data_IF_780619875289
#
_entry.id   IF_780619875289
#
_cell.length_a   1.000
_cell.length_b   1.000
_cell.length_c   1.000
_cell.angle_alpha   90.00
_cell.angle_beta   90.00
_cell.angle_gamma   90.00
#
_symmetry.space_group_name_H-M   'P 1'
#
loop_
_entity.id
_entity.type
_entity.pdbx_description
1 polymer ?
2 polymer ?
3 non-polymer ?
4 non-polymer ?
5 non-polymer ?
6 water ?
#
# COMPACT_ATOMS: atom_id res chain seq x y z
N UNK A 6 -30.05 -6.81 14.55
CA UNK A 6 -30.77 -7.47 13.46
C UNK A 6 -31.62 -6.56 12.53
N UNK A 7 -32.20 -5.53 13.10
CA UNK A 7 -32.96 -4.58 12.32
C UNK A 7 -31.91 -3.85 11.51
N UNK A 8 -30.87 -3.49 12.23
CA UNK A 8 -29.67 -2.82 11.71
C UNK A 8 -29.09 -3.48 10.45
N UNK A 9 -28.88 -4.80 10.48
CA UNK A 9 -28.22 -5.49 9.37
C UNK A 9 -29.12 -5.44 8.16
N UNK A 10 -30.42 -5.58 8.41
CA UNK A 10 -31.40 -5.57 7.35
C UNK A 10 -31.47 -4.16 6.70
N UNK A 11 -31.47 -3.13 7.53
CA UNK A 11 -31.74 -1.78 7.03
C UNK A 11 -30.50 -1.10 6.48
N UNK A 12 -29.48 -0.96 7.34
CA UNK A 12 -28.19 -0.39 7.00
C UNK A 12 -27.33 -1.26 6.08
N UNK A 13 -27.18 -2.56 6.37
CA UNK A 13 -26.30 -3.37 5.54
C UNK A 13 -26.97 -3.94 4.32
N UNK A 14 -28.20 -4.44 4.42
CA UNK A 14 -28.78 -5.10 3.26
C UNK A 14 -29.81 -4.25 2.55
N UNK A 15 -30.27 -3.20 3.23
CA UNK A 15 -31.29 -2.29 2.72
C UNK A 15 -32.52 -3.05 2.18
N UNK A 16 -32.68 -2.99 0.85
CA UNK A 16 -33.69 -3.78 0.14
C UNK A 16 -33.64 -5.29 0.43
N UNK A 17 -34.83 -5.85 0.70
CA UNK A 17 -35.02 -7.29 0.85
C UNK A 17 -34.07 -7.96 1.86
N UNK A 18 -33.74 -9.24 1.61
CA UNK A 18 -33.31 -10.17 2.65
C UNK A 18 -34.22 -10.06 3.88
N UNK A 19 -35.53 -10.17 3.65
CA UNK A 19 -36.56 -10.16 4.70
C UNK A 19 -36.72 -11.53 5.36
N UNK A 20 -35.99 -12.51 4.84
CA UNK A 20 -35.81 -13.84 5.45
C UNK A 20 -34.74 -13.86 6.56
N UNK A 21 -34.08 -12.71 6.81
CA UNK A 21 -32.93 -12.65 7.71
C UNK A 21 -33.34 -12.91 9.13
N UNK A 22 -32.55 -13.73 9.81
CA UNK A 22 -32.82 -14.06 11.20
C UNK A 22 -31.52 -14.30 11.95
N UNK A 23 -31.65 -14.72 13.21
CA UNK A 23 -30.51 -14.93 14.09
C UNK A 23 -29.61 -16.11 13.64
N UNK A 24 -30.08 -16.90 12.67
CA UNK A 24 -29.30 -18.05 12.10
C UNK A 24 -28.66 -17.85 10.73
N UNK A 25 -28.99 -16.74 10.07
CA UNK A 25 -28.40 -16.48 8.75
C UNK A 25 -26.87 -16.43 8.87
N UNK A 26 -26.17 -17.26 8.04
CA UNK A 26 -24.73 -17.26 8.10
C UNK A 26 -24.15 -15.99 7.42
N UNK A 27 -23.74 -15.04 8.28
CA UNK A 27 -23.36 -13.65 7.87
C UNK A 27 -22.07 -13.63 7.04
N UNK A 28 -21.09 -14.43 7.47
CA UNK A 28 -19.81 -14.56 6.75
C UNK A 28 -19.97 -15.38 5.52
N UNK A 29 -20.63 -16.51 5.66
CA UNK A 29 -20.73 -17.40 4.53
C UNK A 29 -21.50 -16.80 3.36
N UNK A 30 -22.51 -15.99 3.63
CA UNK A 30 -23.31 -15.42 2.54
C UNK A 30 -22.77 -14.06 2.07
N UNK A 31 -21.69 -13.59 2.67
CA UNK A 31 -21.01 -12.37 2.19
C UNK A 31 -21.64 -11.11 2.74
N UNK A 32 -22.52 -11.27 3.73
CA UNK A 32 -23.20 -10.13 4.34
C UNK A 32 -22.20 -9.27 5.13
N UNK A 33 -21.30 -9.92 5.85
CA UNK A 33 -20.27 -9.22 6.58
C UNK A 33 -18.99 -9.29 5.76
N UNK A 34 -18.48 -8.14 5.37
CA UNK A 34 -17.25 -8.04 4.59
C UNK A 34 -16.42 -6.86 5.12
N UNK A 35 -15.33 -6.53 4.44
CA UNK A 35 -14.46 -5.49 4.96
C UNK A 35 -15.21 -4.13 5.20
N UNK A 36 -16.12 -3.79 4.29
CA UNK A 36 -16.87 -2.51 4.40
C UNK A 36 -18.02 -2.64 5.45
N UNK A 37 -18.87 -3.67 5.30
CA UNK A 37 -20.01 -3.94 6.21
C UNK A 37 -19.54 -4.00 7.66
N UNK A 38 -18.36 -4.59 7.84
CA UNK A 38 -17.81 -4.80 9.19
C UNK A 38 -17.57 -3.47 9.88
N UNK A 39 -17.05 -2.49 9.13
CA UNK A 39 -16.78 -1.17 9.71
C UNK A 39 -18.09 -0.56 10.23
N UNK A 40 -19.14 -0.66 9.44
CA UNK A 40 -20.41 -0.03 9.82
C UNK A 40 -21.00 -0.80 11.06
N UNK A 41 -20.90 -2.12 11.00
CA UNK A 41 -21.41 -2.95 12.12
C UNK A 41 -20.64 -2.61 13.40
N UNK A 42 -19.30 -2.59 13.34
CA UNK A 42 -18.52 -2.27 14.51
C UNK A 42 -18.86 -0.91 15.06
N UNK A 43 -19.17 0.06 14.19
CA UNK A 43 -19.51 1.43 14.68
C UNK A 43 -20.86 1.41 15.38
N UNK A 44 -21.83 0.71 14.77
CA UNK A 44 -23.16 0.53 15.35
C UNK A 44 -23.05 -0.11 16.75
N UNK A 45 -22.26 -1.16 16.85
CA UNK A 45 -22.07 -1.90 18.12
C UNK A 45 -21.50 -0.97 19.17
N UNK A 46 -20.52 -0.17 18.78
CA UNK A 46 -19.97 0.85 19.66
C UNK A 46 -20.99 1.90 20.12
N UNK A 47 -21.84 2.35 19.19
CA UNK A 47 -22.83 3.38 19.46
C UNK A 47 -23.98 2.82 20.30
N UNK A 48 -24.61 1.77 19.80
CA UNK A 48 -25.76 1.14 20.40
C UNK A 48 -25.50 0.39 21.71
N UNK A 49 -24.31 -0.19 21.89
CA UNK A 49 -24.05 -1.02 23.08
C UNK A 49 -22.85 -0.59 23.93
N UNK A 50 -22.09 0.41 23.49
CA UNK A 50 -20.90 0.86 24.24
C UNK A 50 -19.70 -0.08 24.16
N UNK A 51 -19.77 -1.09 23.29
CA UNK A 51 -18.77 -2.15 23.18
C UNK A 51 -17.89 -1.94 21.94
N UNK A 52 -16.58 -1.95 22.17
CA UNK A 52 -15.54 -1.88 21.14
C UNK A 52 -14.88 -3.24 21.04
N UNK A 53 -15.29 -4.02 20.05
CA UNK A 53 -14.78 -5.38 19.85
C UNK A 53 -13.25 -5.48 19.65
N UNK A 54 -12.52 -6.09 20.62
CA UNK A 54 -11.06 -6.24 20.49
C UNK A 54 -10.70 -7.01 19.23
N UNK A 55 -9.50 -6.78 18.70
CA UNK A 55 -9.08 -7.39 17.43
C UNK A 55 -9.08 -8.91 17.51
N UNK A 56 -8.60 -9.44 18.63
CA UNK A 56 -8.54 -10.87 18.85
C UNK A 56 -9.92 -11.52 18.63
N UNK A 57 -10.99 -10.75 18.88
CA UNK A 57 -12.35 -11.27 18.92
C UNK A 57 -13.05 -11.23 17.57
N UNK A 58 -12.43 -10.59 16.59
CA UNK A 58 -13.00 -10.65 15.24
C UNK A 58 -12.63 -12.00 14.59
N UNK A 59 -13.53 -12.98 14.62
CA UNK A 59 -13.19 -14.29 14.07
C UNK A 59 -14.46 -15.03 13.62
N UNK A 60 -14.31 -16.19 12.94
CA UNK A 60 -15.47 -16.83 12.40
C UNK A 60 -16.44 -17.41 13.45
N UNK A 61 -15.96 -17.58 14.69
CA UNK A 61 -16.79 -18.16 15.77
C UNK A 61 -17.81 -17.09 16.18
N UNK A 62 -17.32 -15.91 16.55
CA UNK A 62 -18.22 -14.82 16.94
C UNK A 62 -19.11 -14.23 15.82
N UNK A 63 -18.67 -14.24 14.57
CA UNK A 63 -19.38 -13.50 13.50
C UNK A 63 -20.11 -14.43 12.61
N UNK A 64 -20.27 -15.66 13.09
CA UNK A 64 -21.00 -16.62 12.31
C UNK A 64 -22.40 -16.14 11.98
N UNK A 65 -23.10 -15.62 12.96
CA UNK A 65 -24.48 -15.21 12.76
C UNK A 65 -24.81 -14.21 13.85
N UNK A 66 -26.06 -13.70 13.80
CA UNK A 66 -26.51 -12.69 14.78
C UNK A 66 -26.48 -13.23 16.24
N UNK A 67 -26.87 -14.51 16.38
CA UNK A 67 -26.89 -15.16 17.70
C UNK A 67 -25.50 -15.16 18.32
N UNK A 68 -24.49 -15.61 17.55
CA UNK A 68 -23.12 -15.73 18.05
C UNK A 68 -22.54 -14.34 18.32
N UNK A 69 -22.87 -13.40 17.41
CA UNK A 69 -22.41 -11.99 17.57
C UNK A 69 -23.04 -11.38 18.82
N UNK A 70 -24.38 -11.49 18.93
CA UNK A 70 -25.06 -11.10 20.19
C UNK A 70 -24.33 -11.72 21.42
N UNK A 71 -23.95 -13.01 21.33
CA UNK A 71 -23.25 -13.68 22.45
C UNK A 71 -21.95 -12.97 22.80
N UNK A 72 -21.16 -12.61 21.77
CA UNK A 72 -19.92 -11.86 22.00
C UNK A 72 -20.14 -10.50 22.65
N UNK A 73 -21.13 -9.76 22.16
CA UNK A 73 -21.41 -8.43 22.73
C UNK A 73 -21.82 -8.53 24.21
N UNK A 74 -22.58 -9.57 24.53
CA UNK A 74 -22.93 -9.84 25.97
C UNK A 74 -21.70 -10.07 26.81
N UNK A 75 -20.81 -10.94 26.32
CA UNK A 75 -19.60 -11.28 27.05
C UNK A 75 -18.79 -10.04 27.35
N UNK A 76 -18.93 -9.04 26.46
CA UNK A 76 -18.13 -7.84 26.50
C UNK A 76 -18.89 -6.68 27.11
N UNK B 1 -0.94 21.75 17.14
CA UNK B 1 -0.98 21.90 15.65
C UNK B 1 0.19 22.75 15.16
N UNK B 2 1.17 22.12 14.53
CA UNK B 2 2.28 22.85 13.92
C UNK B 2 2.85 22.07 12.73
N UNK B 3 3.60 22.75 11.88
CA UNK B 3 4.16 22.15 10.69
C UNK B 3 5.67 22.20 10.68
N UNK B 4 6.22 22.17 11.89
CA UNK B 4 7.66 22.33 12.11
C UNK B 4 8.30 20.93 12.16
N UNK B 5 9.37 20.74 11.40
CA UNK B 5 10.17 19.50 11.49
C UNK B 5 11.27 19.73 12.53
N UNK B 6 11.60 18.72 13.34
CA UNK B 6 12.77 18.85 14.26
C UNK B 6 14.06 18.97 13.46
N UNK B 7 15.10 19.48 14.12
CA UNK B 7 16.41 19.61 13.52
C UNK B 7 16.86 18.25 12.96
N UNK B 8 16.59 17.20 13.72
CA UNK B 8 16.98 15.85 13.32
C UNK B 8 16.21 15.43 12.04
N UNK B 9 14.90 15.68 12.03
CA UNK B 9 14.07 15.31 10.88
C UNK B 9 14.53 16.09 9.66
N UNK B 10 14.78 17.39 9.80
CA UNK B 10 15.38 18.21 8.70
C UNK B 10 16.69 17.68 8.17
N UNK B 11 17.55 17.26 9.11
CA UNK B 11 18.84 16.69 8.74
C UNK B 11 18.68 15.41 7.90
N UNK B 12 17.80 14.54 8.35
CA UNK B 12 17.52 13.30 7.63
C UNK B 12 16.95 13.59 6.25
N UNK B 13 16.07 14.59 6.16
CA UNK B 13 15.51 14.97 4.87
C UNK B 13 16.59 15.47 3.94
N UNK B 14 17.47 16.34 4.45
CA UNK B 14 18.56 16.83 3.61
C UNK B 14 19.47 15.69 3.19
N UNK B 15 19.67 14.73 4.08
CA UNK B 15 20.51 13.54 3.79
C UNK B 15 19.88 12.74 2.61
N UNK B 16 18.56 12.50 2.69
CA UNK B 16 17.80 11.90 1.56
C UNK B 16 17.92 12.67 0.25
N UNK B 17 17.79 13.99 0.31
CA UNK B 17 17.98 14.82 -0.90
C UNK B 17 19.36 14.71 -1.52
N UNK B 18 20.39 14.68 -0.68
CA UNK B 18 21.74 14.51 -1.18
C UNK B 18 21.99 13.09 -1.73
N UNK B 19 21.40 12.07 -1.11
CA UNK B 19 21.61 10.69 -1.55
C UNK B 19 21.20 10.42 -3.00
N UNK B 20 20.07 10.95 -3.49
CA UNK B 20 19.69 10.87 -4.94
C UNK B 20 20.77 10.88 -6.04
N UNK B 21 21.72 11.83 -5.95
CA UNK B 21 22.87 11.92 -6.88
C UNK B 21 23.86 10.74 -6.85
N UNK B 22 23.98 10.08 -5.71
CA UNK B 22 24.87 8.93 -5.59
C UNK B 22 24.41 7.73 -6.41
N UNK B 23 23.17 7.79 -6.91
CA UNK B 23 22.66 6.74 -7.77
C UNK B 23 22.96 7.03 -9.24
N UNK B 32 18.72 -4.90 -16.93
CA UNK B 32 18.07 -5.70 -15.88
C UNK B 32 17.81 -4.91 -14.60
N UNK B 33 17.41 -5.60 -13.52
CA UNK B 33 17.13 -4.97 -12.24
C UNK B 33 18.36 -4.22 -11.70
N UNK B 34 18.20 -2.96 -11.25
CA UNK B 34 19.38 -2.23 -10.79
C UNK B 34 19.79 -2.66 -9.39
N UNK B 35 20.38 -3.84 -9.34
CA UNK B 35 20.75 -4.41 -8.05
C UNK B 35 21.75 -3.54 -7.27
N UNK B 36 22.71 -2.92 -7.98
CA UNK B 36 23.67 -2.11 -7.25
C UNK B 36 22.97 -0.91 -6.56
N UNK B 37 22.05 -0.26 -7.27
CA UNK B 37 21.29 0.84 -6.68
C UNK B 37 20.38 0.38 -5.54
N UNK B 38 19.72 -0.76 -5.72
CA UNK B 38 18.97 -1.40 -4.62
C UNK B 38 19.87 -1.53 -3.36
N UNK B 39 21.07 -2.10 -3.52
CA UNK B 39 21.98 -2.28 -2.38
C UNK B 39 22.44 -0.92 -1.80
N UNK B 40 22.64 0.07 -2.66
CA UNK B 40 22.97 1.41 -2.18
C UNK B 40 21.85 2.02 -1.31
N UNK B 41 20.60 1.84 -1.75
CA UNK B 41 19.47 2.23 -0.92
C UNK B 41 19.43 1.45 0.41
N UNK B 42 19.77 0.15 0.35
CA UNK B 42 19.95 -0.68 1.55
C UNK B 42 20.96 -0.08 2.51
N UNK B 43 22.15 0.22 2.02
CA UNK B 43 23.16 0.91 2.84
C UNK B 43 22.74 2.28 3.37
N UNK B 44 22.01 3.06 2.58
CA UNK B 44 21.46 4.33 3.06
C UNK B 44 20.51 4.12 4.25
N UNK B 45 19.80 3.01 4.28
CA UNK B 45 18.86 2.69 5.35
C UNK B 45 17.40 2.68 4.93
N UNK B 46 17.12 2.79 3.62
CA UNK B 46 15.71 2.84 3.06
C UNK B 46 14.83 1.69 3.51
N UNK B 47 15.39 0.47 3.57
CA UNK B 47 14.53 -0.66 3.89
C UNK B 47 14.40 -0.87 5.38
N UNK B 48 15.24 -0.17 6.15
CA UNK B 48 15.17 -0.29 7.60
C UNK B 48 14.52 0.86 8.31
N UNK B 49 14.00 1.86 7.58
CA UNK B 49 13.48 3.06 8.27
C UNK B 49 12.49 2.78 9.41
N UNK B 50 11.45 1.93 9.17
CA UNK B 50 10.50 1.72 10.25
C UNK B 50 10.75 0.42 11.06
N UNK B 51 11.91 -0.21 10.91
CA UNK B 51 12.16 -1.51 11.60
C UNK B 51 12.89 -1.17 12.92
N UNK B 52 12.36 -1.65 14.06
CA UNK B 52 13.03 -1.49 15.36
C UNK B 52 14.41 -2.15 15.39
N UNK B 53 15.36 -1.52 16.06
CA UNK B 53 16.67 -2.13 16.31
C UNK B 53 16.60 -3.54 16.92
N UNK B 54 15.60 -3.78 17.76
CA UNK B 54 15.32 -5.11 18.34
C UNK B 54 15.35 -6.23 17.28
N UNK B 55 14.96 -5.90 16.05
CA UNK B 55 14.87 -6.93 14.99
C UNK B 55 15.88 -6.82 13.88
N UNK B 56 16.60 -5.70 13.78
CA UNK B 56 17.59 -5.54 12.74
C UNK B 56 18.60 -4.53 13.21
N UNK B 57 19.88 -4.89 13.09
CA UNK B 57 20.96 -4.22 13.80
C UNK B 57 21.07 -2.72 13.50
N UNK B 58 20.86 -2.35 12.23
CA UNK B 58 20.86 -0.93 11.90
C UNK B 58 19.46 -0.42 11.52
N UNK B 59 18.40 -1.21 11.80
CA UNK B 59 16.99 -0.78 11.73
C UNK B 59 16.86 0.55 12.45
N UNK B 60 16.19 1.53 11.84
CA UNK B 60 16.19 2.88 12.45
C UNK B 60 15.10 3.05 13.49
N UNK B 61 14.08 2.20 13.42
CA UNK B 61 12.86 2.35 14.24
C UNK B 61 12.32 3.77 14.25
N UNK B 62 12.33 4.45 13.10
CA UNK B 62 11.73 5.78 12.99
C UNK B 62 10.23 5.78 13.16
N UNK B 63 9.66 6.89 13.62
CA UNK B 63 8.19 7.01 13.60
C UNK B 63 7.72 7.21 12.14
N UNK B 64 6.42 7.10 11.93
CA UNK B 64 5.82 7.23 10.58
C UNK B 64 6.13 8.57 9.89
N UNK B 65 5.99 9.67 10.62
CA UNK B 65 6.31 10.96 10.00
C UNK B 65 7.72 11.10 9.52
N UNK B 66 8.69 10.69 10.37
CA UNK B 66 10.08 10.79 9.98
C UNK B 66 10.33 9.87 8.76
N UNK B 67 9.73 8.68 8.80
CA UNK B 67 9.94 7.71 7.74
C UNK B 67 9.40 8.31 6.41
N UNK B 68 8.16 8.82 6.42
CA UNK B 68 7.60 9.35 5.15
C UNK B 68 8.38 10.58 4.64
N UNK B 69 8.91 11.37 5.58
CA UNK B 69 9.66 12.57 5.17
C UNK B 69 10.92 12.16 4.45
N UNK B 70 11.57 11.11 4.94
CA UNK B 70 12.81 10.65 4.27
C UNK B 70 12.44 10.07 2.89
N UNK B 71 11.35 9.32 2.84
CA UNK B 71 10.94 8.70 1.58
C UNK B 71 10.62 9.81 0.54
N UNK B 72 9.92 10.85 1.01
CA UNK B 72 9.60 11.99 0.14
C UNK B 72 10.87 12.57 -0.41
N UNK B 73 11.88 12.77 0.48
CA UNK B 73 13.18 13.30 0.03
C UNK B 73 13.79 12.43 -1.05
N UNK B 74 13.73 11.12 -0.84
CA UNK B 74 14.28 10.20 -1.87
C UNK B 74 13.48 10.29 -3.17
N UNK B 75 12.16 10.40 -3.06
CA UNK B 75 11.28 10.50 -4.26
C UNK B 75 11.63 11.76 -5.03
N UNK B 76 12.06 12.80 -4.30
CA UNK B 76 12.49 14.07 -4.97
C UNK B 76 13.86 13.94 -5.65
N UNK B 77 14.82 13.27 -5.02
CA UNK B 77 16.18 13.35 -5.56
C UNK B 77 16.52 12.15 -6.44
N UNK B 78 15.85 11.01 -6.26
CA UNK B 78 16.18 9.77 -7.03
C UNK B 78 15.29 9.76 -8.24
N UNK B 79 15.86 9.85 -9.43
CA UNK B 79 14.97 9.82 -10.59
C UNK B 79 14.39 8.45 -10.92
N UNK B 80 14.98 7.38 -10.36
CA UNK B 80 14.40 6.05 -10.63
C UNK B 80 13.26 5.79 -9.64
N UNK B 81 12.08 6.33 -9.97
CA UNK B 81 10.89 6.14 -9.17
C UNK B 81 10.54 4.65 -9.01
N UNK B 82 10.69 3.89 -10.09
CA UNK B 82 10.32 2.46 -10.14
C UNK B 82 11.11 1.72 -9.07
N UNK B 83 12.37 2.11 -8.95
CA UNK B 83 13.25 1.47 -7.93
C UNK B 83 12.75 1.76 -6.51
N UNK B 84 12.41 3.02 -6.25
CA UNK B 84 11.86 3.40 -4.94
C UNK B 84 10.58 2.65 -4.65
N UNK B 85 9.75 2.51 -5.67
CA UNK B 85 8.47 1.81 -5.59
C UNK B 85 8.72 0.32 -5.20
N UNK B 86 9.62 -0.34 -5.92
CA UNK B 86 10.02 -1.75 -5.56
C UNK B 86 10.42 -1.84 -4.08
N UNK B 87 11.21 -0.86 -3.64
CA UNK B 87 11.74 -0.85 -2.28
C UNK B 87 10.62 -0.65 -1.28
N UNK B 88 9.65 0.21 -1.62
CA UNK B 88 8.58 0.51 -0.69
C UNK B 88 7.57 -0.63 -0.63
N UNK B 89 7.42 -1.35 -1.72
CA UNK B 89 6.51 -2.48 -1.78
C UNK B 89 7.08 -3.54 -0.80
N UNK B 90 8.37 -3.79 -0.93
CA UNK B 90 9.08 -4.72 -0.06
C UNK B 90 8.96 -4.32 1.42
N UNK B 91 9.19 -3.05 1.72
CA UNK B 91 9.16 -2.59 3.11
C UNK B 91 7.76 -2.55 3.70
N UNK B 92 6.79 -1.94 2.98
CA UNK B 92 5.51 -1.64 3.62
C UNK B 92 4.51 -2.73 3.46
N UNK B 93 4.54 -3.42 2.33
CA UNK B 93 3.61 -4.52 2.15
C UNK B 93 4.13 -5.87 2.72
N UNK B 94 5.42 -5.95 2.98
CA UNK B 94 6.03 -7.24 3.37
C UNK B 94 6.72 -7.18 4.73
N UNK B 95 7.74 -6.33 4.88
CA UNK B 95 8.41 -6.18 6.18
C UNK B 95 7.46 -5.75 7.29
N UNK B 96 6.53 -4.83 7.03
CA UNK B 96 5.64 -4.40 8.11
C UNK B 96 4.64 -5.48 8.61
N UNK B 97 3.95 -6.22 7.71
CA UNK B 97 3.12 -7.27 8.27
C UNK B 97 3.93 -8.37 9.00
N UNK B 98 5.16 -8.60 8.56
CA UNK B 98 6.03 -9.54 9.24
C UNK B 98 6.30 -9.01 10.65
N UNK B 99 6.75 -7.75 10.73
CA UNK B 99 6.95 -7.07 12.00
C UNK B 99 5.69 -7.12 12.88
N UNK B 100 4.52 -6.87 12.33
CA UNK B 100 3.30 -6.78 13.12
C UNK B 100 2.61 -8.08 13.50
N UNK B 101 2.85 -9.14 12.73
CA UNK B 101 2.07 -10.38 12.84
C UNK B 101 2.85 -11.66 12.77
N UNK B 102 4.15 -11.54 12.58
CA UNK B 102 5.03 -12.72 12.60
C UNK B 102 5.32 -13.14 14.05
N UNK B 103 5.49 -14.46 14.27
CA UNK B 103 6.03 -14.97 15.55
C UNK B 103 7.37 -14.28 15.81
N UNK B 104 7.81 -14.24 17.07
CA UNK B 104 9.15 -13.71 17.40
C UNK B 104 10.29 -14.39 16.66
N UNK B 105 10.15 -15.70 16.43
CA UNK B 105 11.18 -16.46 15.71
C UNK B 105 11.23 -16.08 14.22
N UNK B 106 10.06 -16.01 13.60
CA UNK B 106 9.97 -15.52 12.21
C UNK B 106 10.58 -14.11 12.04
N UNK B 107 10.23 -13.18 12.96
CA UNK B 107 10.80 -11.85 12.93
C UNK B 107 12.34 -11.79 13.03
N UNK B 108 12.92 -12.52 13.98
CA UNK B 108 14.39 -12.62 14.07
C UNK B 108 15.02 -13.33 12.89
N UNK B 109 14.34 -14.31 12.35
CA UNK B 109 14.83 -15.01 11.17
C UNK B 109 14.84 -14.11 9.91
N UNK B 110 13.75 -13.36 9.69
CA UNK B 110 13.54 -12.68 8.41
C UNK B 110 13.95 -11.23 8.35
N UNK B 111 13.66 -10.47 9.41
CA UNK B 111 13.85 -9.02 9.37
C UNK B 111 15.27 -8.50 9.20
N UNK B 112 16.30 -9.18 9.81
CA UNK B 112 17.60 -8.61 9.57
C UNK B 112 17.99 -8.44 8.10
N UNK B 113 17.67 -9.40 7.24
CA UNK B 113 18.10 -9.32 5.83
C UNK B 113 17.08 -8.51 5.00
N UNK B 114 15.82 -8.50 5.43
CA UNK B 114 14.82 -7.61 4.80
C UNK B 114 15.24 -6.16 5.04
N UNK B 115 15.68 -5.87 6.25
CA UNK B 115 16.04 -4.53 6.62
C UNK B 115 17.23 -3.94 5.91
N UNK B 116 18.10 -4.76 5.38
CA UNK B 116 19.23 -4.27 4.65
C UNK B 116 19.02 -4.42 3.15
N UNK B 117 17.99 -5.13 2.78
CA UNK B 117 17.74 -5.39 1.40
C UNK B 117 18.50 -6.57 0.85
N UNK B 118 19.20 -7.30 1.70
CA UNK B 118 19.93 -8.45 1.28
C UNK B 118 18.98 -9.54 0.80
N UNK B 119 17.83 -9.60 1.39
CA UNK B 119 16.80 -10.42 0.89
C UNK B 119 15.66 -9.43 0.51
N UNK B 120 14.90 -9.82 -0.47
CA UNK B 120 13.84 -8.97 -1.07
C UNK B 120 12.51 -9.71 -0.90
N UNK B 121 11.46 -8.98 -0.54
CA UNK B 121 10.13 -9.56 -0.38
C UNK B 121 9.18 -8.95 -1.40
N UNK B 122 8.19 -9.75 -1.77
CA UNK B 122 7.18 -9.36 -2.72
C UNK B 122 5.86 -9.67 -2.05
N UNK B 123 4.86 -8.87 -2.34
CA UNK B 123 3.51 -8.99 -1.85
C UNK B 123 2.64 -9.67 -2.93
N UNK B 124 1.88 -10.72 -2.59
CA UNK B 124 1.15 -11.43 -3.62
C UNK B 124 -0.29 -11.73 -3.22
N UNK B 125 -1.22 -10.92 -3.72
CA UNK B 125 -2.64 -11.16 -3.43
C UNK B 125 -3.47 -11.23 -4.71
N UNK B 126 -3.21 -10.33 -5.70
CA UNK B 126 -4.07 -10.23 -6.90
C UNK B 126 -4.03 -11.54 -7.71
N UNK B 127 -5.14 -11.93 -8.33
CA UNK B 127 -5.14 -13.12 -9.15
C UNK B 127 -5.74 -12.82 -10.46
N UNK B 128 -5.87 -13.84 -11.31
CA UNK B 128 -6.58 -13.69 -12.59
C UNK B 128 -7.99 -13.10 -12.42
N UNK B 129 -8.70 -13.52 -11.37
CA UNK B 129 -10.05 -13.03 -11.11
C UNK B 129 -10.20 -12.24 -9.79
N UNK B 130 -9.09 -11.88 -9.16
CA UNK B 130 -9.19 -11.09 -7.96
C UNK B 130 -8.32 -9.87 -8.17
N UNK B 131 -8.93 -8.69 -8.25
CA UNK B 131 -8.11 -7.45 -8.31
C UNK B 131 -8.61 -6.45 -7.29
N UNK B 132 -9.58 -5.64 -7.72
CA UNK B 132 -10.21 -4.70 -6.79
C UNK B 132 -11.02 -5.43 -5.69
N UNK B 133 -11.57 -6.59 -6.06
CA UNK B 133 -12.30 -7.45 -5.13
C UNK B 133 -11.41 -8.64 -4.76
N UNK B 134 -11.04 -8.73 -3.50
CA UNK B 134 -10.11 -9.76 -3.06
C UNK B 134 -10.86 -10.65 -2.03
N UNK B 135 -12.19 -10.61 -2.10
CA UNK B 135 -13.06 -11.34 -1.17
C UNK B 135 -13.02 -12.84 -1.48
N UNK B 136 -12.74 -13.17 -2.73
CA UNK B 136 -12.80 -14.56 -3.09
C UNK B 136 -11.47 -14.93 -3.76
N UNK B 137 -10.53 -15.42 -2.97
CA UNK B 137 -9.20 -15.81 -3.51
C UNK B 137 -9.23 -17.28 -3.94
N UNK B 138 -8.90 -17.53 -5.21
CA UNK B 138 -8.74 -18.87 -5.77
C UNK B 138 -7.50 -19.63 -5.23
N UNK B 139 -6.48 -18.91 -4.77
CA UNK B 139 -5.31 -19.51 -4.14
C UNK B 139 -5.76 -20.10 -2.79
N UNK B 140 -5.46 -21.40 -2.59
CA UNK B 140 -5.90 -22.12 -1.36
C UNK B 140 -4.71 -22.51 -0.50
N UNK B 141 -4.92 -22.64 0.81
CA UNK B 141 -3.92 -23.21 1.66
C UNK B 141 -4.60 -24.34 2.48
N UNK B 142 -4.12 -25.57 2.36
CA UNK B 142 -4.68 -26.73 3.09
C UNK B 142 -3.71 -27.14 4.23
N UNK B 143 -4.25 -27.22 5.46
CA UNK B 143 -3.48 -27.67 6.63
C UNK B 143 -3.22 -29.17 6.46
N UNK B 144 -1.98 -29.58 6.73
CA UNK B 144 -1.60 -31.00 6.76
C UNK B 144 -0.57 -31.13 7.85
N UNK B 145 -1.05 -31.53 9.02
CA UNK B 145 -0.18 -31.63 10.18
C UNK B 145 0.40 -30.28 10.53
N UNK B 146 1.73 -30.21 10.60
CA UNK B 146 2.44 -28.97 10.93
C UNK B 146 2.73 -28.08 9.69
N UNK B 147 2.07 -28.35 8.57
CA UNK B 147 2.44 -27.71 7.27
C UNK B 147 1.19 -27.26 6.59
N UNK B 148 1.36 -26.31 5.66
CA UNK B 148 0.27 -25.93 4.78
C UNK B 148 0.70 -26.19 3.39
N UNK B 149 -0.24 -26.62 2.56
CA UNK B 149 0.02 -26.81 1.15
C UNK B 149 -0.73 -25.67 0.42
N UNK B 150 0.04 -24.90 -0.36
CA UNK B 150 -0.47 -23.70 -1.05
C UNK B 150 -0.58 -23.99 -2.53
N UNK B 151 -1.71 -23.62 -3.10
CA UNK B 151 -1.94 -23.86 -4.46
C UNK B 151 -2.65 -22.68 -5.13
N UNK B 152 -2.04 -22.07 -6.15
CA UNK B 152 -2.78 -21.05 -6.96
C UNK B 152 -1.80 -20.12 -7.69
N UNK B 153 -2.34 -19.29 -8.58
CA UNK B 153 -1.52 -18.26 -9.33
C UNK B 153 -1.78 -16.84 -8.77
N UNK B 154 -0.74 -16.03 -8.72
CA UNK B 154 -0.84 -14.65 -8.29
C UNK B 154 -0.41 -13.85 -9.54
N UNK B 155 -1.18 -12.83 -9.91
CA UNK B 155 -1.03 -12.38 -11.30
C UNK B 155 -0.12 -11.12 -11.55
N UNK B 156 0.04 -10.27 -10.55
CA UNK B 156 0.78 -8.99 -10.73
C UNK B 156 1.61 -8.79 -9.50
N UNK B 157 2.72 -9.53 -9.41
CA UNK B 157 3.53 -9.45 -8.22
C UNK B 157 4.72 -8.52 -8.46
N UNK B 158 4.72 -7.36 -7.76
CA UNK B 158 5.86 -6.46 -7.83
C UNK B 158 7.04 -7.15 -7.11
N UNK B 159 8.23 -7.09 -7.73
CA UNK B 159 9.39 -7.81 -7.24
C UNK B 159 9.28 -9.34 -7.43
N UNK B 160 8.30 -9.81 -8.19
CA UNK B 160 8.09 -11.26 -8.40
C UNK B 160 9.38 -12.00 -8.76
N UNK B 161 10.10 -11.48 -9.78
CA UNK B 161 11.31 -12.18 -10.26
C UNK B 161 12.49 -12.16 -9.28
N UNK B 162 12.58 -11.13 -8.45
CA UNK B 162 13.73 -10.92 -7.57
C UNK B 162 13.46 -11.34 -6.11
N UNK B 163 12.24 -11.80 -5.86
CA UNK B 163 11.80 -12.02 -4.47
C UNK B 163 12.51 -13.26 -3.88
N UNK B 164 12.96 -13.08 -2.65
CA UNK B 164 13.44 -14.16 -1.78
C UNK B 164 12.32 -14.73 -0.93
N UNK B 165 11.24 -13.95 -0.73
CA UNK B 165 10.03 -14.37 -0.04
C UNK B 165 8.81 -13.72 -0.67
N UNK B 166 7.71 -14.45 -0.69
CA UNK B 166 6.39 -13.91 -1.07
C UNK B 166 5.52 -13.85 0.13
N UNK B 167 4.87 -12.70 0.38
CA UNK B 167 3.77 -12.68 1.37
C UNK B 167 2.52 -13.00 0.58
N UNK B 168 1.91 -14.15 0.83
CA UNK B 168 0.89 -14.71 -0.07
C UNK B 168 -0.37 -14.80 0.77
N UNK B 169 -1.51 -14.43 0.15
CA UNK B 169 -2.79 -14.40 0.82
C UNK B 169 -3.60 -15.48 0.16
N UNK B 170 -4.16 -16.42 0.96
CA UNK B 170 -4.74 -17.65 0.40
C UNK B 170 -6.04 -17.98 1.14
N UNK B 171 -6.98 -18.65 0.48
CA UNK B 171 -8.21 -19.06 1.19
C UNK B 171 -7.93 -20.34 2.03
N UNK B 172 -8.08 -20.22 3.34
CA UNK B 172 -8.08 -21.38 4.22
C UNK B 172 -9.46 -21.98 4.57
N UNK B 173 -10.56 -21.20 4.39
CA UNK B 173 -11.92 -21.72 4.68
C UNK B 173 -12.97 -20.90 3.92
N UNK B 174 -13.45 -21.43 2.80
CA UNK B 174 -14.40 -20.76 1.91
C UNK B 174 -15.63 -20.25 2.66
N UNK B 175 -16.10 -21.03 3.64
CA UNK B 175 -17.34 -20.76 4.38
C UNK B 175 -17.14 -19.63 5.36
N UNK B 176 -15.92 -19.34 5.80
CA UNK B 176 -15.75 -18.20 6.67
C UNK B 176 -15.65 -16.82 5.91
N UNK B 177 -15.86 -16.82 4.58
CA UNK B 177 -15.83 -15.61 3.68
C UNK B 177 -14.66 -14.71 4.00
N UNK B 178 -15.00 -13.47 4.40
CA UNK B 178 -14.07 -12.43 4.80
C UNK B 178 -13.09 -12.83 5.88
N UNK B 179 -13.51 -13.74 6.78
CA UNK B 179 -12.59 -14.14 7.83
C UNK B 179 -12.07 -15.58 7.57
N UNK B 180 -12.10 -15.96 6.29
CA UNK B 180 -11.58 -17.26 5.83
C UNK B 180 -10.28 -17.31 5.02
N UNK B 181 -9.42 -16.30 5.19
CA UNK B 181 -8.17 -16.23 4.44
C UNK B 181 -7.05 -16.18 5.44
N UNK B 182 -5.84 -16.51 5.00
CA UNK B 182 -4.67 -16.47 5.86
C UNK B 182 -3.45 -15.97 5.08
N UNK B 183 -2.57 -15.26 5.78
CA UNK B 183 -1.33 -14.75 5.23
C UNK B 183 -0.17 -15.68 5.56
N UNK B 184 0.70 -15.89 4.57
CA UNK B 184 1.88 -16.77 4.72
C UNK B 184 3.09 -16.10 4.10
N UNK B 185 4.25 -16.28 4.70
CA UNK B 185 5.53 -15.91 4.09
C UNK B 185 6.03 -17.16 3.40
N UNK B 186 6.22 -17.13 2.08
CA UNK B 186 6.57 -18.31 1.30
C UNK B 186 8.00 -18.09 0.78
N UNK B 187 8.97 -18.83 1.27
CA UNK B 187 10.31 -18.65 0.73
C UNK B 187 10.40 -19.03 -0.75
N UNK B 188 11.19 -18.29 -1.50
CA UNK B 188 11.41 -18.51 -2.91
C UNK B 188 11.88 -19.94 -3.24
N UNK B 189 12.72 -20.54 -2.41
CA UNK B 189 13.22 -21.89 -2.65
C UNK B 189 12.21 -23.03 -2.40
N UNK B 190 11.00 -22.71 -2.03
CA UNK B 190 9.92 -23.71 -1.84
C UNK B 190 9.64 -24.39 -3.21
N UNK B 191 9.87 -25.74 -3.30
CA UNK B 191 9.49 -26.40 -4.52
C UNK B 191 8.06 -26.15 -4.90
N UNK B 192 7.86 -25.89 -6.19
CA UNK B 192 6.52 -25.69 -6.71
C UNK B 192 6.24 -24.21 -7.13
N UNK B 193 7.12 -23.29 -6.74
CA UNK B 193 7.08 -21.87 -7.26
C UNK B 193 7.65 -21.77 -8.69
N UNK B 194 6.90 -21.13 -9.60
CA UNK B 194 7.44 -20.73 -10.90
C UNK B 194 7.03 -19.23 -11.12
N UNK B 195 7.89 -18.50 -11.84
CA UNK B 195 7.72 -17.07 -11.98
C UNK B 195 7.88 -16.79 -13.48
N UNK B 196 6.94 -16.01 -14.06
CA UNK B 196 7.06 -15.61 -15.48
C UNK B 196 8.07 -14.48 -15.63
N UNK B 197 8.49 -14.20 -16.87
CA UNK B 197 9.43 -13.09 -17.09
C UNK B 197 8.75 -11.75 -16.70
N UNK B 198 9.54 -10.77 -16.38
CA UNK B 198 9.06 -9.45 -16.04
C UNK B 198 8.14 -8.92 -17.16
N UNK B 199 6.97 -8.42 -16.84
CA UNK B 199 6.11 -7.84 -17.85
C UNK B 199 6.69 -6.57 -18.40
N UNK B 200 6.46 -6.39 -19.68
CA UNK B 200 6.65 -5.07 -20.31
C UNK B 200 5.43 -4.26 -19.99
N UNK B 201 5.66 -3.07 -19.44
CA UNK B 201 4.53 -2.26 -18.98
C UNK B 201 4.85 -0.77 -19.14
N UNK B 202 3.85 0.04 -18.86
CA UNK B 202 3.94 1.47 -19.33
C UNK B 202 5.07 2.19 -18.61
N UNK B 203 5.19 1.99 -17.28
CA UNK B 203 6.22 2.66 -16.49
C UNK B 203 6.86 1.79 -15.45
N UNK B 204 7.65 2.43 -14.59
CA UNK B 204 8.23 1.79 -13.37
C UNK B 204 9.06 0.58 -13.76
N UNK B 205 9.81 0.73 -14.83
CA UNK B 205 10.63 -0.33 -15.38
C UNK B 205 11.53 -1.02 -14.34
N UNK B 206 12.09 -0.30 -13.37
CA UNK B 206 12.98 -0.92 -12.38
C UNK B 206 12.25 -1.79 -11.36
N UNK B 207 10.91 -1.72 -11.32
CA UNK B 207 10.15 -2.55 -10.36
C UNK B 207 9.63 -3.72 -11.16
N UNK B 208 10.20 -4.94 -10.98
CA UNK B 208 9.71 -6.06 -11.76
C UNK B 208 8.24 -6.33 -11.45
N UNK B 209 7.48 -6.77 -12.45
CA UNK B 209 6.08 -7.18 -12.23
C UNK B 209 5.94 -8.56 -12.87
N UNK B 210 5.41 -9.53 -12.11
CA UNK B 210 5.42 -10.89 -12.64
C UNK B 210 4.21 -11.72 -12.22
N UNK B 211 3.89 -12.68 -13.06
CA UNK B 211 2.98 -13.77 -12.66
C UNK B 211 3.82 -14.78 -11.80
N UNK B 212 3.22 -15.25 -10.70
CA UNK B 212 3.87 -16.22 -9.83
C UNK B 212 2.85 -17.32 -9.61
N UNK B 213 3.25 -18.58 -9.84
CA UNK B 213 2.35 -19.75 -9.63
C UNK B 213 2.88 -20.59 -8.45
N UNK B 214 1.96 -21.07 -7.62
CA UNK B 214 2.30 -21.90 -6.45
C UNK B 214 1.63 -23.23 -6.73
N UNK B 215 2.45 -24.19 -7.09
CA UNK B 215 1.97 -25.53 -7.46
C UNK B 215 2.27 -26.45 -6.28
N UNK B 216 1.27 -26.66 -5.41
CA UNK B 216 1.42 -27.54 -4.23
C UNK B 216 2.68 -27.25 -3.47
N UNK B 217 2.78 -26.02 -2.99
CA UNK B 217 3.94 -25.58 -2.26
C UNK B 217 3.64 -25.94 -0.82
N UNK B 218 4.58 -26.68 -0.21
CA UNK B 218 4.50 -27.03 1.20
C UNK B 218 5.30 -26.15 2.06
N UNK B 219 4.65 -25.51 3.02
CA UNK B 219 5.44 -24.72 3.95
C UNK B 219 5.06 -25.02 5.42
N UNK B 220 6.02 -24.85 6.30
CA UNK B 220 5.80 -25.08 7.70
C UNK B 220 4.85 -24.02 8.24
N UNK B 221 4.00 -24.41 9.18
CA UNK B 221 3.04 -23.50 9.78
C UNK B 221 3.67 -22.29 10.45
N UNK B 222 4.93 -22.35 10.89
CA UNK B 222 5.57 -21.17 11.48
C UNK B 222 5.75 -20.03 10.46
N UNK B 223 5.55 -20.31 9.19
CA UNK B 223 5.59 -19.26 8.14
C UNK B 223 4.26 -18.49 8.02
N UNK B 224 3.19 -18.95 8.68
CA UNK B 224 1.92 -18.19 8.73
C UNK B 224 2.13 -16.90 9.48
N UNK B 225 1.52 -15.83 8.95
CA UNK B 225 1.45 -14.55 9.63
C UNK B 225 0.09 -14.47 10.33
N UNK B 226 0.12 -14.27 11.63
CA UNK B 226 -1.10 -14.19 12.45
C UNK B 226 -1.77 -15.56 12.53
N UNK B 227 -3.06 -15.57 12.81
CA UNK B 227 -3.84 -16.80 12.97
C UNK B 227 -4.51 -17.18 11.68
N UNK B 228 -4.88 -18.45 11.52
CA UNK B 228 -5.79 -18.82 10.44
C UNK B 228 -7.02 -17.91 10.46
N UNK B 229 -7.40 -17.45 9.26
CA UNK B 229 -8.59 -16.57 9.08
C UNK B 229 -8.35 -15.07 9.15
N UNK B 230 -7.18 -14.64 9.66
CA UNK B 230 -6.85 -13.23 9.82
C UNK B 230 -6.32 -12.55 8.52
N UNK B 231 -6.24 -13.31 7.43
CA UNK B 231 -5.60 -12.89 6.17
C UNK B 231 -6.16 -11.56 5.65
N UNK B 232 -7.49 -11.45 5.55
CA UNK B 232 -8.10 -10.21 5.06
C UNK B 232 -7.72 -8.97 5.86
N UNK B 233 -7.72 -9.08 7.19
CA UNK B 233 -7.39 -7.96 8.07
C UNK B 233 -5.91 -7.64 8.15
N UNK B 234 -5.07 -8.65 8.04
CA UNK B 234 -3.64 -8.40 7.92
C UNK B 234 -3.35 -7.69 6.56
N UNK B 235 -4.02 -8.14 5.51
CA UNK B 235 -3.84 -7.48 4.21
C UNK B 235 -4.29 -6.00 4.33
N UNK B 236 -5.48 -5.76 4.90
CA UNK B 236 -5.91 -4.38 5.15
C UNK B 236 -4.86 -3.60 5.93
N UNK B 237 -4.22 -4.21 6.93
CA UNK B 237 -3.26 -3.47 7.71
C UNK B 237 -1.98 -3.16 6.91
N UNK B 238 -1.64 -4.05 6.01
CA UNK B 238 -0.43 -3.86 5.19
C UNK B 238 -0.71 -2.74 4.13
N UNK B 239 -1.92 -2.75 3.56
CA UNK B 239 -2.35 -1.65 2.65
C UNK B 239 -2.44 -0.32 3.40
N UNK B 240 -2.78 -0.35 4.68
CA UNK B 240 -2.73 0.90 5.43
C UNK B 240 -1.32 1.47 5.48
N UNK B 241 -0.33 0.59 5.65
CA UNK B 241 1.05 1.00 5.59
C UNK B 241 1.47 1.45 4.17
N UNK B 242 1.12 0.66 3.19
CA UNK B 242 1.59 0.91 1.81
C UNK B 242 0.92 2.18 1.22
N UNK B 243 -0.40 2.27 1.38
CA UNK B 243 -1.17 3.40 0.81
C UNK B 243 -0.71 4.71 1.45
N UNK B 244 -0.27 4.63 2.72
CA UNK B 244 0.22 5.79 3.44
C UNK B 244 1.65 6.16 3.06
N UNK B 245 2.58 5.20 3.20
CA UNK B 245 3.99 5.52 3.15
C UNK B 245 4.58 5.41 1.76
N UNK B 246 4.15 4.43 0.96
CA UNK B 246 4.77 4.22 -0.35
C UNK B 246 4.54 5.49 -1.21
N UNK B 247 3.39 6.12 -1.04
CA UNK B 247 2.97 7.26 -1.93
C UNK B 247 3.72 8.54 -1.62
N UNK B 248 4.43 8.57 -0.49
CA UNK B 248 5.38 9.66 -0.21
C UNK B 248 6.40 9.82 -1.35
N UNK B 249 6.75 8.72 -2.03
CA UNK B 249 7.66 8.76 -3.20
C UNK B 249 7.17 9.84 -4.20
N UNK B 250 5.88 9.81 -4.49
CA UNK B 250 5.36 10.57 -5.63
C UNK B 250 5.17 12.03 -5.26
N UNK B 251 5.00 12.32 -3.98
CA UNK B 251 5.01 13.71 -3.53
C UNK B 251 6.40 14.30 -3.82
N UNK B 252 7.48 13.59 -3.48
CA UNK B 252 8.82 14.01 -3.89
C UNK B 252 8.96 14.12 -5.41
N UNK B 253 8.48 13.11 -6.16
CA UNK B 253 8.59 13.17 -7.59
C UNK B 253 7.86 14.43 -8.15
N UNK B 254 6.75 14.80 -7.56
CA UNK B 254 5.97 15.98 -8.02
C UNK B 254 6.74 17.28 -7.69
N UNK B 255 7.43 17.34 -6.57
CA UNK B 255 8.29 18.54 -6.26
C UNK B 255 9.31 18.71 -7.36
N UNK B 256 9.89 17.59 -7.80
CA UNK B 256 10.83 17.60 -8.92
C UNK B 256 10.21 18.06 -10.24
N UNK B 257 9.07 17.49 -10.63
CA UNK B 257 8.31 17.99 -11.77
C UNK B 257 8.10 19.51 -11.71
N UNK B 258 7.65 19.99 -10.56
CA UNK B 258 7.33 21.41 -10.39
C UNK B 258 8.60 22.28 -10.55
N UNK B 259 9.66 21.90 -9.87
CA UNK B 259 10.98 22.57 -9.98
C UNK B 259 11.46 22.62 -11.41
N UNK B 260 11.38 21.50 -12.11
CA UNK B 260 11.71 21.46 -13.55
C UNK B 260 10.82 22.39 -14.39
N UNK B 261 9.50 22.38 -14.19
CA UNK B 261 8.64 23.29 -14.96
C UNK B 261 8.95 24.79 -14.67
N UNK B 262 9.28 25.13 -13.44
CA UNK B 262 9.51 26.56 -13.08
C UNK B 262 10.79 27.00 -13.80
N UNK B 263 11.82 26.16 -13.67
CA UNK B 263 13.12 26.44 -14.35
C UNK B 263 12.95 26.58 -15.84
N UNK B 264 12.22 25.63 -16.43
CA UNK B 264 12.03 25.66 -17.85
C UNK B 264 11.21 26.88 -18.30
N UNK B 265 10.13 27.17 -17.58
CA UNK B 265 9.27 28.24 -18.03
C UNK B 265 10.02 29.59 -17.85
N UNK B 266 10.99 29.65 -16.95
CA UNK B 266 11.80 30.90 -16.74
C UNK B 266 12.97 31.00 -17.72
N UNK B 267 13.22 29.97 -18.51
CA UNK B 267 14.41 29.90 -19.34
C UNK B 267 13.98 29.87 -20.77
N UNK B 268 12.96 29.07 -21.05
CA UNK B 268 12.52 28.94 -22.42
C UNK B 268 11.75 30.17 -22.88
N UNK B 269 12.14 30.69 -24.05
CA UNK B 269 11.50 31.85 -24.61
C UNK B 269 10.82 31.51 -25.89
N UNK B 270 9.67 32.16 -26.11
CA UNK B 270 9.02 32.17 -27.41
C UNK B 270 8.63 33.61 -27.72
N UNK B 271 8.98 34.09 -28.92
CA UNK B 271 8.81 35.51 -29.30
C UNK B 271 9.31 36.53 -28.26
N UNK B 272 10.55 36.38 -27.83
CA UNK B 272 11.19 37.42 -26.99
C UNK B 272 10.63 37.59 -25.56
N UNK B 273 9.81 36.63 -25.08
CA UNK B 273 9.51 36.56 -23.64
C UNK B 273 9.67 35.12 -23.12
N UNK B 274 9.96 34.94 -21.84
CA UNK B 274 9.92 33.61 -21.25
C UNK B 274 8.47 33.07 -21.31
N UNK B 275 8.31 31.76 -21.46
CA UNK B 275 6.93 31.21 -21.60
C UNK B 275 6.17 31.38 -20.29
N UNK B 276 6.89 31.60 -19.20
CA UNK B 276 6.29 31.99 -17.88
C UNK B 276 5.41 33.22 -17.97
N UNK B 277 5.57 34.00 -19.03
CA UNK B 277 4.76 35.20 -19.16
C UNK B 277 3.39 34.90 -19.76
N UNK B 278 3.17 33.68 -20.27
CA UNK B 278 1.82 33.34 -20.74
C UNK B 278 1.08 32.70 -19.59
N UNK B 279 -0.10 33.22 -19.25
CA UNK B 279 -0.88 32.62 -18.13
C UNK B 279 -1.33 31.20 -18.42
N UNK B 280 -1.48 30.82 -19.68
CA UNK B 280 -1.78 29.39 -20.00
C UNK B 280 -0.69 28.47 -19.45
N UNK B 281 0.56 28.96 -19.44
CA UNK B 281 1.66 28.24 -18.87
C UNK B 281 1.77 28.51 -17.38
N UNK B 282 1.84 29.79 -16.96
CA UNK B 282 2.16 30.05 -15.57
C UNK B 282 1.00 29.58 -14.62
N UNK B 283 -0.24 29.77 -15.04
CA UNK B 283 -1.40 29.37 -14.16
C UNK B 283 -1.52 27.85 -14.08
N UNK B 284 -1.11 27.24 -15.17
CA UNK B 284 -0.93 25.73 -15.13
C UNK B 284 0.11 25.23 -14.02
N UNK B 285 1.22 25.98 -14.04
CA UNK B 285 2.24 25.70 -12.99
C UNK B 285 1.74 26.05 -11.59
N UNK B 286 1.00 27.14 -11.47
CA UNK B 286 0.44 27.51 -10.18
C UNK B 286 -0.44 26.34 -9.63
N UNK B 287 -1.24 25.77 -10.51
CA UNK B 287 -2.11 24.66 -10.08
C UNK B 287 -1.30 23.41 -9.77
N UNK B 288 -0.18 23.16 -10.44
CA UNK B 288 0.71 22.06 -10.00
C UNK B 288 1.18 22.35 -8.57
N UNK B 289 1.53 23.61 -8.28
CA UNK B 289 1.99 23.94 -6.91
C UNK B 289 0.87 23.75 -5.88
N UNK B 290 -0.32 24.17 -6.25
CA UNK B 290 -1.49 24.01 -5.35
C UNK B 290 -1.75 22.51 -5.05
N UNK B 291 -1.87 21.73 -6.11
CA UNK B 291 -2.17 20.31 -5.94
C UNK B 291 -1.06 19.59 -5.16
N UNK B 292 0.19 20.04 -5.33
CA UNK B 292 1.29 19.46 -4.60
C UNK B 292 1.26 19.83 -3.10
N UNK B 293 1.04 21.11 -2.78
CA UNK B 293 0.93 21.48 -1.34
C UNK B 293 -0.18 20.68 -0.68
N UNK B 294 -1.32 20.61 -1.36
CA UNK B 294 -2.43 19.85 -0.90
C UNK B 294 -2.07 18.36 -0.65
N UNK B 295 -1.49 17.70 -1.66
CA UNK B 295 -1.18 16.24 -1.55
C UNK B 295 -0.18 15.99 -0.40
N UNK B 296 0.83 16.87 -0.29
CA UNK B 296 1.86 16.77 0.76
C UNK B 296 1.23 16.91 2.15
N UNK B 297 0.38 17.91 2.35
CA UNK B 297 -0.30 18.08 3.63
C UNK B 297 -1.18 16.86 3.97
N UNK B 298 -1.89 16.32 2.97
CA UNK B 298 -2.72 15.16 3.15
C UNK B 298 -1.90 13.94 3.56
N UNK B 299 -0.70 13.82 2.99
CA UNK B 299 0.23 12.74 3.38
C UNK B 299 0.66 12.91 4.84
N UNK B 300 1.09 14.13 5.18
CA UNK B 300 1.56 14.44 6.56
C UNK B 300 0.44 14.16 7.57
N UNK B 301 -0.78 14.59 7.22
CA UNK B 301 -1.91 14.35 8.06
C UNK B 301 -2.20 12.84 8.21
N UNK B 302 -2.18 12.07 7.10
CA UNK B 302 -2.44 10.64 7.17
C UNK B 302 -1.35 9.98 8.02
N UNK B 303 -0.08 10.35 7.83
CA UNK B 303 1.02 9.75 8.59
C UNK B 303 0.88 10.09 10.08
N UNK B 304 0.56 11.33 10.40
CA UNK B 304 0.34 11.71 11.78
C UNK B 304 -0.81 10.94 12.39
N UNK B 305 -1.90 10.85 11.66
CA UNK B 305 -3.09 10.21 12.20
C UNK B 305 -2.84 8.71 12.43
N UNK B 306 -2.08 8.08 11.52
CA UNK B 306 -1.73 6.67 11.65
C UNK B 306 -0.93 6.42 12.94
N UNK B 307 -0.20 7.41 13.41
CA UNK B 307 0.51 7.33 14.69
C UNK B 307 -0.39 7.53 15.92
N UNK B 308 -1.68 7.81 15.75
CA UNK B 308 -2.59 8.14 16.88
C UNK B 308 -3.51 7.02 17.36
N UNK B 309 -3.46 5.85 16.74
CA UNK B 309 -4.39 4.78 17.16
C UNK B 309 -5.86 5.25 17.22
N UNK B 310 -6.32 5.76 16.08
CA UNK B 310 -7.73 6.03 15.76
C UNK B 310 -7.90 5.29 14.43
N UNK B 311 -9.11 5.21 13.88
CA UNK B 311 -9.21 4.56 12.58
C UNK B 311 -8.65 5.65 11.63
N UNK B 312 -7.47 5.43 11.05
CA UNK B 312 -6.91 6.41 10.09
C UNK B 312 -7.13 6.05 8.62
N UNK B 313 -8.03 5.15 8.34
CA UNK B 313 -8.20 4.61 7.01
C UNK B 313 -8.70 5.70 6.04
N UNK B 314 -9.67 6.53 6.50
CA UNK B 314 -10.18 7.62 5.62
C UNK B 314 -9.04 8.55 5.18
N UNK B 315 -8.23 9.01 6.14
CA UNK B 315 -7.14 9.93 5.83
C UNK B 315 -6.14 9.29 4.88
N UNK B 316 -5.85 8.00 5.08
CA UNK B 316 -4.90 7.29 4.21
C UNK B 316 -5.45 7.11 2.80
N UNK B 317 -6.71 6.72 2.70
CA UNK B 317 -7.29 6.57 1.39
C UNK B 317 -7.36 7.97 0.67
N UNK B 318 -7.72 9.03 1.40
CA UNK B 318 -7.73 10.36 0.77
C UNK B 318 -6.33 10.75 0.27
N UNK B 319 -5.30 10.47 1.05
CA UNK B 319 -3.95 10.85 0.67
C UNK B 319 -3.48 10.05 -0.52
N UNK B 320 -3.74 8.73 -0.51
CA UNK B 320 -3.34 7.86 -1.64
C UNK B 320 -4.00 8.42 -2.94
N UNK B 321 -5.30 8.66 -2.84
CA UNK B 321 -6.07 9.17 -3.99
C UNK B 321 -5.51 10.53 -4.44
N UNK B 322 -5.37 11.46 -3.53
CA UNK B 322 -4.97 12.83 -3.90
C UNK B 322 -3.56 12.80 -4.49
N UNK B 323 -2.63 12.03 -3.88
CA UNK B 323 -1.25 12.00 -4.36
C UNK B 323 -1.20 11.40 -5.77
N UNK B 324 -1.87 10.25 -5.95
CA UNK B 324 -1.73 9.52 -7.19
C UNK B 324 -2.44 10.34 -8.31
N UNK B 325 -3.59 10.93 -7.99
CA UNK B 325 -4.28 11.78 -9.00
C UNK B 325 -3.47 13.05 -9.34
N UNK B 326 -2.90 13.67 -8.31
CA UNK B 326 -2.05 14.86 -8.57
C UNK B 326 -0.84 14.47 -9.43
N UNK B 327 -0.31 13.26 -9.22
CA UNK B 327 0.86 12.81 -9.90
C UNK B 327 0.56 12.59 -11.38
N UNK B 328 -0.61 12.06 -11.70
CA UNK B 328 -1.01 11.93 -13.12
C UNK B 328 -1.11 13.36 -13.75
N UNK B 329 -1.72 14.29 -13.06
CA UNK B 329 -1.88 15.63 -13.60
C UNK B 329 -0.50 16.30 -13.77
N UNK B 330 0.36 16.09 -12.79
CA UNK B 330 1.73 16.62 -12.83
C UNK B 330 2.50 16.10 -14.07
N UNK B 331 2.41 14.77 -14.31
CA UNK B 331 3.05 14.15 -15.47
C UNK B 331 2.52 14.77 -16.78
N UNK B 332 1.21 14.94 -16.90
CA UNK B 332 0.67 15.52 -18.11
C UNK B 332 1.10 17.01 -18.23
N UNK B 333 0.95 17.74 -17.15
CA UNK B 333 1.24 19.20 -17.20
C UNK B 333 2.77 19.48 -17.48
N UNK B 334 3.65 18.66 -16.92
CA UNK B 334 5.09 18.76 -17.20
C UNK B 334 5.35 18.60 -18.70
N UNK B 335 4.69 17.64 -19.35
CA UNK B 335 4.84 17.51 -20.79
C UNK B 335 4.31 18.76 -21.48
N UNK B 336 3.14 19.20 -21.14
CA UNK B 336 2.60 20.38 -21.73
C UNK B 336 3.55 21.60 -21.65
N UNK B 337 4.13 21.81 -20.49
CA UNK B 337 4.99 22.96 -20.20
C UNK B 337 6.25 22.83 -21.07
N UNK B 338 6.77 21.62 -21.20
CA UNK B 338 8.05 21.40 -21.89
C UNK B 338 7.88 21.30 -23.41
N UNK B 339 6.65 21.15 -23.91
CA UNK B 339 6.37 21.03 -25.37
C UNK B 339 6.98 19.75 -25.97
N UNK B 340 7.50 19.81 -27.21
CA UNK B 340 8.11 18.60 -27.86
C UNK B 340 9.21 18.05 -27.07
N UNK B 341 9.98 18.94 -26.44
CA UNK B 341 11.09 18.45 -25.62
C UNK B 341 10.60 17.49 -24.48
N UNK B 342 9.45 17.80 -23.91
CA UNK B 342 8.87 16.87 -22.87
C UNK B 342 8.41 15.54 -23.45
N UNK B 343 8.09 15.50 -24.76
CA UNK B 343 7.61 14.28 -25.40
C UNK B 343 8.79 13.34 -25.74
N UNK B 344 9.94 13.92 -25.98
CA UNK B 344 11.15 13.20 -26.25
C UNK B 344 11.65 12.52 -24.99
N UNK B 345 12.18 11.31 -25.08
CA UNK B 345 12.72 10.68 -23.87
C UNK B 345 13.86 11.48 -23.23
N UNK B 346 14.69 12.10 -24.07
CA UNK B 346 15.85 12.90 -23.55
C UNK B 346 15.41 14.17 -22.77
N UNK B 347 14.14 14.56 -22.94
CA UNK B 347 13.58 15.68 -22.19
C UNK B 347 13.54 15.41 -20.69
N UNK B 348 13.67 14.13 -20.34
CA UNK B 348 13.65 13.61 -18.95
C UNK B 348 12.45 14.07 -18.09
N UNK B 349 11.33 14.11 -18.79
CA UNK B 349 10.08 14.55 -18.20
C UNK B 349 8.99 13.46 -18.27
N UNK B 350 9.04 12.66 -19.31
CA UNK B 350 7.84 11.84 -19.66
C UNK B 350 7.77 10.56 -18.78
N UNK B 351 8.76 10.33 -17.90
CA UNK B 351 8.61 9.20 -16.93
C UNK B 351 7.55 9.49 -15.85
N UNK B 352 7.27 10.75 -15.57
CA UNK B 352 6.28 11.03 -14.56
C UNK B 352 4.93 10.49 -14.99
N UNK B 353 4.46 10.79 -16.22
CA UNK B 353 3.11 10.32 -16.57
C UNK B 353 3.06 8.77 -16.61
N UNK B 354 4.13 8.17 -17.14
CA UNK B 354 4.18 6.69 -17.28
C UNK B 354 4.11 6.02 -15.90
N UNK B 355 4.79 6.61 -14.94
CA UNK B 355 4.83 6.08 -13.58
C UNK B 355 3.58 6.40 -12.84
N UNK B 356 3.07 7.63 -13.04
CA UNK B 356 1.88 8.10 -12.35
C UNK B 356 0.66 7.23 -12.67
N UNK B 357 0.57 6.79 -13.91
CA UNK B 357 -0.60 6.02 -14.31
C UNK B 357 -0.63 4.64 -13.57
N UNK B 358 0.53 4.15 -13.18
CA UNK B 358 0.63 2.97 -12.26
C UNK B 358 0.03 3.31 -10.89
N UNK B 359 0.36 4.50 -10.36
CA UNK B 359 0.04 4.88 -8.99
C UNK B 359 -1.49 4.99 -8.72
N UNK B 360 -2.30 5.25 -9.75
CA UNK B 360 -3.79 5.24 -9.61
C UNK B 360 -4.41 3.81 -9.74
N UNK B 361 -3.56 2.80 -9.95
CA UNK B 361 -4.02 1.40 -10.03
C UNK B 361 -3.56 0.58 -8.83
N UNK B 362 -2.25 0.56 -8.55
CA UNK B 362 -1.72 -0.33 -7.49
C UNK B 362 -2.10 0.19 -6.11
N UNK B 363 -2.09 -0.69 -5.11
CA UNK B 363 -2.55 -0.38 -3.76
C UNK B 363 -4.06 -0.06 -3.70
N UNK B 364 -4.82 -0.53 -4.67
CA UNK B 364 -6.27 -0.19 -4.80
C UNK B 364 -6.47 0.97 -5.78
N UNK B 365 -7.29 0.79 -6.79
CA UNK B 365 -7.51 1.87 -7.76
C UNK B 365 -8.15 3.10 -7.10
N UNK B 366 -8.14 4.22 -7.83
CA UNK B 366 -8.81 5.42 -7.31
C UNK B 366 -10.27 5.11 -6.95
N UNK B 367 -10.94 4.29 -7.77
CA UNK B 367 -12.35 3.95 -7.48
C UNK B 367 -12.49 3.26 -6.15
N UNK B 368 -11.51 2.37 -5.82
CA UNK B 368 -11.54 1.66 -4.53
C UNK B 368 -11.25 2.59 -3.37
N UNK B 369 -10.31 3.52 -3.57
CA UNK B 369 -10.07 4.53 -2.52
C UNK B 369 -11.38 5.30 -2.23
N UNK B 370 -12.14 5.64 -3.26
CA UNK B 370 -13.39 6.36 -2.99
C UNK B 370 -14.41 5.45 -2.30
N UNK B 371 -14.43 4.16 -2.66
CA UNK B 371 -15.24 3.22 -1.86
C UNK B 371 -14.89 3.24 -0.39
N UNK B 372 -13.60 3.19 -0.07
CA UNK B 372 -13.19 3.27 1.30
C UNK B 372 -13.52 4.59 1.95
N UNK B 373 -13.25 5.69 1.25
CA UNK B 373 -13.64 7.00 1.82
C UNK B 373 -15.16 7.05 2.14
N UNK B 374 -15.99 6.66 1.20
CA UNK B 374 -17.44 6.66 1.34
C UNK B 374 -17.84 5.84 2.58
N UNK B 375 -17.20 4.68 2.72
CA UNK B 375 -17.48 3.83 3.87
C UNK B 375 -17.11 4.54 5.19
N UNK B 376 -15.91 5.12 5.27
CA UNK B 376 -15.51 5.85 6.46
C UNK B 376 -16.30 7.13 6.70
N UNK B 377 -16.93 7.68 5.68
CA UNK B 377 -17.83 8.83 5.89
C UNK B 377 -19.16 8.33 6.44
N UNK B 378 -19.40 7.02 6.40
CA UNK B 378 -20.64 6.46 6.94
C UNK B 378 -21.73 6.29 5.89
N UNK B 379 -21.38 6.41 4.60
CA UNK B 379 -22.33 6.18 3.53
C UNK B 379 -22.71 4.74 3.42
N UNK B 380 -24.03 4.51 3.35
CA UNK B 380 -24.54 3.14 3.29
C UNK B 380 -24.37 2.50 1.92
X LIG C 1 -10.62 -2.61 4.39
X LIG C 1 -11.16 -3.97 3.85
X LIG C 1 -11.17 -4.16 2.29
X LIG C 1 -11.45 -3.06 1.48
X LIG C 1 -12.03 -3.38 0.13
X LIG C 1 -12.24 -2.06 -0.63
X LIG C 1 -13.39 -4.11 0.37
X LIG C 1 -11.13 -4.37 -0.66
X LIG C 1 -11.78 -4.96 -1.75
X LIG C 1 -9.79 -3.75 -1.09
X LIG C 1 -9.59 -3.74 -2.53
X LIG C 1 -8.40 -3.15 -3.03
X LIG C 1 -7.27 -4.20 -3.21
X LIG C 1 -5.92 -3.62 -3.13
X LIG C 1 -5.01 -4.40 -3.84
X LIG C 1 -3.59 -4.04 -3.82
X LIG C 1 -2.69 -5.27 -4.01
X LIG C 1 -1.02 -4.98 -3.51
X LIG C 1 -0.51 -3.66 -4.61
X LIG C 1 0.95 -3.54 -4.37
X LIG C 1 1.88 -2.85 -5.12
X LIG C 1 3.11 -3.02 -4.45
X LIG C 1 2.89 -3.82 -3.30
X LIG C 1 1.57 -4.14 -3.23
X LIG C 1 -1.18 -3.44 -5.64
X LIG C 1 -5.63 -2.61 -2.48
X LIG C 1 -8.93 -3.22 -0.30
X LIG C 1 -10.33 -5.05 4.44
X LIG D 1 -10.15 -4.62 -11.79
X LIG D 1 -10.31 -4.86 -10.30
X LIG D 1 -10.57 -5.62 -12.86
X LIG D 1 -10.80 -3.17 -12.11
X LIG D 1 -11.02 -2.70 -13.46
X LIG D 1 -11.83 -1.38 -13.31
X LIG D 1 -13.06 -1.65 -12.59
X LIG D 1 -11.04 -0.36 -12.51
X LIG D 1 -11.42 0.90 -13.07
X LIG D 1 -11.68 -0.47 -11.11
X LIG D 1 -11.51 0.71 -10.28
X LIG D 1 -13.16 -0.81 -11.45
X LIG D 1 -13.79 -1.45 -10.27
X LIG D 1 -13.56 -2.70 -9.80
X LIG D 1 -14.26 -2.88 -8.62
X LIG D 1 -14.92 -1.73 -8.34
X LIG D 1 -15.85 -1.22 -7.30
X LIG D 1 -16.21 -1.98 -6.21
X LIG D 1 -16.30 0.07 -7.44
X LIG D 1 -15.96 0.89 -8.48
X LIG D 1 -15.13 0.46 -9.46
X LIG D 1 -14.60 -0.79 -9.45
X LIG D 1 -0.97 -6.78 -6.83
X LIG D 1 -0.33 -7.53 -5.86
X LIG D 1 -1.02 -8.44 -5.30
X LIG D 1 0.98 -7.36 -5.50
X LIG D 1 1.75 -6.45 -6.13
X LIG D 1 2.93 -6.32 -5.80
X LIG D 1 1.13 -5.61 -7.21
X LIG D 1 1.83 -4.70 -7.92
X LIG D 1 1.29 -3.97 -8.94
X LIG D 1 2.12 -3.05 -9.63
X LIG D 1 1.57 -2.32 -10.70
X LIG D 1 2.48 -1.36 -11.46
X LIG D 1 0.18 -2.49 -11.11
X LIG D 1 -0.40 -1.70 -12.23
X LIG D 1 -0.66 -3.39 -10.41
X LIG D 1 -0.14 -4.13 -9.33
X LIG D 1 -0.93 -5.08 -8.60
X LIG D 1 -0.29 -5.83 -7.54
X LIG D 1 -2.31 -5.33 -8.93
X LIG D 1 -3.17 -4.13 -8.45
X LIG D 1 -3.31 -4.06 -7.02
X LIG D 1 -4.50 -4.17 -9.19
X LIG D 1 -4.20 -3.91 -10.58
X LIG D 1 -5.65 -3.30 -8.65
X LIG D 1 -6.10 -3.79 -7.35
X LIG D 1 -6.85 -3.31 -9.61
X LIG D 1 -7.16 -4.68 -9.91
X LIG D 1 -7.35 -5.11 -11.41
X LIG D 1 -7.74 -6.58 -11.47
X LIG D 1 -6.17 -4.74 -12.28
X LIG D 1 -8.60 -4.29 -12.00
X LIG E 1 11.85 3.41 -14.04
X LIG E 1 11.95 2.52 -12.92
X LIG E 1 11.78 4.91 -13.67
X LIG E 1 10.59 5.05 -12.86
X LIG F 1 -6.80 19.25 -6.67
X LIG F 1 -7.22 17.89 -6.91
X LIG F 1 -6.22 19.41 -5.26
X LIG F 1 -6.35 20.76 -4.76
#
# INVERSE_FOLDING_TARGET
MIEKLIHFINNDLLEGAADDLDQNTPLLELGILDSLSMVLLLAHIDQQYGVKIPEHEINPEHFENVATLAALINQLS
MNFEWTHEQAELFEHALRFGKELSAPLQEDNGFPRDNWNALGDFGYFGLPIPEKYAKDGSGFDILTTIKIIEGLGQSCTDTGLLFAGAAHTFACSMPILEHGSETLKHQLLPDLATGRKIAANAISEASAGSDISNLATTAQKEGDYYVLNGGKSYVTNGSIADYYVVYATTNKKHGYLGQTAFVVPRNTPGISVGNDYHKLGLRSAPLNQVFFDNCTIHKDYALGREGQGARIFAASMDWERCCLFAIFVGAMQRDLNQCIEYANTRMQGDKTISRFQAVSHRIADMGVRLESARLMLYYAAWQKSQDVDNTKAVAMSKLAISEAFVQSGIDSIRVHGALGYLDEGRVNNSIKDALGSVLFSGTSDIQRELICNRLGLL
FK4 O01 P02 O03 C04 C05 C06 C07 C08 O09 C10 N11 C12 C13 C14 N15 C16 C17 S18 C19 C20 C21 C22 C23 N24 O25 O26 O27 O28
FAD PA O1A O2A O5B C5B C4B O4B C3B O3B C2B O2B C1B N9A C8A N7A C5A C6A N6A N1A C2A N3A C4A N1 C2 O2 N3 C4 O4 C4X N5 C5X C6 C7 C7M C8 C8M C9 C9A N10 C10 C1' C2' O2' C3' O3' C4' O4' C5' O5' P O1P O2P O3P
EDO C1 O1 C2 O2
EDO C1 O1 C2 O2
#
